data_IF_832539616897
#
_entry.id   IF_832539616897
#
_cell.length_a   1.000
_cell.length_b   1.000
_cell.length_c   1.000
_cell.angle_alpha   90.00
_cell.angle_beta   90.00
_cell.angle_gamma   90.00
#
_symmetry.space_group_name_H-M   'P 1'
#
loop_
_entity.id
_entity.type
_entity.pdbx_description
1 polymer ?
#
# COMPACT_ATOMS: atom_id res chain seq x y z
N UNK A 1 -34.06 -15.98 -31.54
CA UNK A 1 -33.72 -16.08 -29.77
C UNK A 1 -32.07 -16.79 -29.11
N UNK A 2 -32.68 -18.02 -29.28
CA UNK A 2 -31.46 -18.48 -28.93
C UNK A 2 -29.72 -18.47 -28.87
N UNK A 3 -29.48 -17.95 -30.12
CA UNK A 3 -27.96 -16.95 -30.56
C UNK A 3 -27.64 -15.86 -29.59
N UNK A 4 -28.87 -15.09 -29.50
CA UNK A 4 -28.70 -13.52 -28.93
C UNK A 4 -28.47 -14.25 -27.18
N UNK A 5 -29.15 -14.92 -26.35
CA UNK A 5 -29.32 -15.23 -25.38
C UNK A 5 -27.50 -16.23 -25.49
N UNK A 6 -26.93 -16.70 -26.39
CA UNK A 6 -25.62 -17.35 -25.68
C UNK A 6 -24.80 -16.18 -25.89
N UNK A 7 -24.73 -15.14 -26.64
CA UNK A 7 -24.11 -14.09 -27.13
C UNK A 7 -23.92 -13.22 -25.65
N UNK A 8 -25.31 -12.88 -24.98
CA UNK A 8 -25.02 -12.22 -24.05
C UNK A 8 -24.54 -13.11 -22.64
N UNK A 9 -24.63 -14.39 -22.80
CA UNK A 9 -24.16 -15.05 -21.48
C UNK A 9 -22.52 -15.11 -21.84
N UNK A 10 -21.99 -15.13 -22.91
CA UNK A 10 -20.34 -15.34 -23.18
C UNK A 10 -19.61 -14.01 -23.32
N UNK A 11 -20.84 -12.58 -23.31
CA UNK A 11 -20.49 -11.17 -22.66
C UNK A 11 -20.07 -11.08 -21.57
N UNK A 12 -21.12 -11.32 -20.54
CA UNK A 12 -21.16 -11.24 -19.21
C UNK A 12 -20.08 -12.03 -18.71
N UNK A 13 -19.67 -13.40 -19.07
CA UNK A 13 -18.86 -14.18 -18.75
C UNK A 13 -17.43 -13.44 -19.22
N UNK A 14 -17.25 -13.01 -19.79
CA UNK A 14 -16.12 -12.30 -19.71
C UNK A 14 -15.66 -11.20 -19.57
N UNK A 15 -17.01 -10.18 -19.20
CA UNK A 15 -16.95 -8.84 -18.47
C UNK A 15 -16.74 -9.36 -16.71
N UNK A 16 -17.10 -10.20 -16.42
CA UNK A 16 -16.90 -10.95 -14.74
C UNK A 16 -15.81 -11.63 -14.77
N UNK A 17 -14.66 -12.04 -15.64
CA UNK A 17 -13.01 -11.96 -15.70
C UNK A 17 -12.35 -10.75 -15.82
N UNK A 18 -12.81 -9.98 -16.39
CA UNK A 18 -12.00 -9.16 -16.97
C UNK A 18 -11.96 -7.84 -15.95
N UNK A 19 -12.95 -8.09 -14.86
CA UNK A 19 -13.04 -6.59 -13.89
C UNK A 19 -12.14 -7.71 -12.97
N UNK A 20 -12.29 -8.51 -12.07
CA UNK A 20 -11.26 -8.64 -11.32
C UNK A 20 -9.64 -8.99 -11.58
N UNK A 21 -9.60 -9.31 -12.74
CA UNK A 21 -8.13 -9.09 -13.64
C UNK A 21 -7.76 -7.64 -13.41
N UNK A 22 -8.74 -6.97 -13.57
CA UNK A 22 -8.66 -4.94 -14.29
C UNK A 22 -8.08 -4.98 -12.74
N UNK A 23 -9.17 -5.42 -11.65
CA UNK A 23 -8.83 -3.98 -10.07
C UNK A 23 -7.43 -4.61 -9.79
N UNK A 24 -7.52 -6.05 -9.48
CA UNK A 24 -6.41 -6.83 -9.33
C UNK A 24 -4.73 -6.16 -9.97
N UNK A 25 -4.68 -5.97 -10.93
CA UNK A 25 -3.41 -5.41 -11.99
C UNK A 25 -3.30 -4.09 -11.80
N UNK A 26 -4.05 -3.33 -11.12
CA UNK A 26 -3.85 -2.02 -11.16
C UNK A 26 -4.29 -1.58 -9.68
N UNK A 27 -4.09 -2.75 -8.66
CA UNK A 27 -5.10 -2.16 -7.55
C UNK A 27 -3.85 -1.20 -6.29
N UNK A 28 -2.84 -0.67 -6.84
CA UNK A 28 -1.76 -0.03 -6.46
C UNK A 28 -2.52 1.39 -6.68
N UNK A 29 -2.77 1.41 -8.35
CA UNK A 29 -3.32 2.83 -8.51
C UNK A 29 -5.30 2.96 -7.83
N UNK A 30 -5.92 2.14 -8.01
CA UNK A 30 -6.75 2.61 -6.98
C UNK A 30 -6.75 2.83 -5.84
N UNK A 31 -5.63 1.69 -5.21
CA UNK A 31 -6.07 2.72 -3.65
C UNK A 31 -5.42 4.03 -3.22
N UNK A 32 -4.14 4.35 -4.06
CA UNK A 32 -3.62 5.52 -4.04
C UNK A 32 -4.34 6.54 -4.47
N UNK A 33 -5.44 6.70 -5.63
CA UNK A 33 -6.28 7.55 -6.14
C UNK A 33 -7.75 7.01 -5.35
N UNK A 34 -7.98 6.49 -4.20
CA UNK A 34 -9.57 6.29 -3.15
C UNK A 34 -9.58 7.36 -2.40
N UNK A 35 -10.82 7.76 -2.50
CA UNK A 35 -10.86 9.00 -1.45
C UNK A 35 -10.93 8.40 -0.26
N UNK A 36 -9.78 9.37 0.31
CA UNK A 36 -9.41 8.92 2.04
C UNK A 36 -9.41 10.15 3.17
N UNK A 37 -9.12 9.91 4.42
CA UNK A 37 -9.08 11.38 5.31
C UNK A 37 -7.53 11.21 5.36
N UNK A 38 -7.00 12.00 6.06
CA UNK A 38 -5.62 12.35 6.31
C UNK A 38 -4.87 11.02 7.37
N UNK A 39 -5.74 10.24 7.66
CA UNK A 39 -5.00 9.07 8.09
C UNK A 39 -5.14 7.93 7.71
N UNK A 40 -5.57 8.13 6.58
CA UNK A 40 -5.92 6.62 5.74
C UNK A 40 -5.30 6.08 4.49
N UNK A 41 -3.91 4.84 4.62
CA UNK A 41 -3.49 4.40 3.79
C UNK A 41 -3.68 3.00 2.56
N UNK A 42 -4.74 3.16 1.96
CA UNK A 42 -5.72 2.28 1.52
C UNK A 42 -4.91 1.79 0.95
N UNK A 43 -3.14 1.79 0.42
CA UNK A 43 -2.40 1.40 -0.62
C UNK A 43 -1.74 0.25 0.52
N UNK A 44 -1.54 0.61 1.69
CA UNK A 44 -1.17 -0.54 2.84
C UNK A 44 -1.40 -2.01 2.76
N UNK A 45 -2.81 -2.16 2.86
CA UNK A 45 -3.38 -3.42 2.73
C UNK A 45 -3.19 -4.35 1.76
N UNK A 46 -2.96 -2.90 0.31
CA UNK A 46 -2.76 -3.83 -0.97
C UNK A 46 -1.31 -4.68 -1.17
N UNK A 47 -0.48 -3.45 -0.09
CA UNK A 47 0.87 -3.63 -0.60
C UNK A 47 1.41 -4.91 0.30
N UNK A 48 0.85 -5.35 1.06
CA UNK A 48 0.59 -6.65 2.47
C UNK A 48 0.12 -7.65 1.23
N UNK A 49 -0.75 -7.71 0.87
CA UNK A 49 -1.43 -8.48 -0.51
C UNK A 49 -0.96 -9.07 -1.29
N UNK A 50 -0.13 -7.88 -2.11
CA UNK A 50 0.45 -7.88 -2.91
C UNK A 50 2.12 -7.42 -2.71
N UNK A 51 2.90 -8.03 -4.20
CA UNK A 51 4.12 -7.09 -4.09
C UNK A 51 4.10 -6.67 -4.94
N UNK A 52 4.58 -5.03 -4.41
CA UNK A 52 5.03 -4.27 -5.03
C UNK A 52 5.70 -4.07 -6.03
N UNK A 53 5.95 -3.45 -7.24
CA UNK A 53 6.76 -3.30 -8.20
C UNK A 53 8.01 -1.97 -7.61
N UNK A 54 9.38 -2.26 -7.86
CA UNK A 54 10.43 -1.35 -7.35
C UNK A 54 10.26 -0.41 -8.21
N UNK A 55 9.90 -0.49 -9.04
CA UNK A 55 9.72 0.56 -10.42
C UNK A 55 8.69 2.13 -10.10
N UNK A 56 7.60 1.56 -8.69
CA UNK A 56 6.21 2.89 -7.81
C UNK A 56 6.65 3.20 -7.22
N UNK A 57 8.34 2.90 -6.45
CA UNK A 57 9.06 3.76 -5.54
C UNK A 57 10.43 4.09 -5.98
N UNK A 58 10.85 5.27 -6.76
CA UNK A 58 12.26 4.98 -7.72
C UNK A 58 13.10 5.81 -5.97
N UNK A 59 13.98 4.94 -5.80
CA UNK A 59 15.20 5.24 -5.09
C UNK A 59 15.03 4.01 -3.94
N UNK A 60 14.18 3.50 -4.04
CA UNK A 60 13.67 2.18 -2.47
C UNK A 60 13.58 1.00 -3.24
N UNK A 61 14.45 -0.01 -2.39
CA UNK A 61 14.41 -1.41 -2.34
C UNK A 61 13.61 -2.13 -1.52
N UNK A 62 12.40 -2.83 -2.61
CA UNK A 62 10.92 -3.47 -1.52
C UNK A 62 11.47 -5.11 -1.20
N UNK A 63 12.14 -5.28 -0.03
CA UNK A 63 12.00 -6.45 0.22
C UNK A 63 10.71 -7.42 0.87
N UNK A 64 10.55 -8.61 0.38
CA UNK A 64 9.63 -9.37 1.04
C UNK A 64 10.32 -10.08 2.07
N UNK A 65 10.00 -9.73 3.16
CA UNK A 65 10.82 -11.13 4.16
C UNK A 65 9.91 -11.87 4.69
N UNK A 66 9.66 -12.72 4.11
CA UNK A 66 8.40 -13.98 4.95
C UNK A 66 7.50 -13.46 4.97
N UNK A 67 6.63 -14.87 4.66
CA UNK A 67 4.81 -14.48 5.51
C UNK A 67 4.78 -13.63 6.30
N UNK A 68 5.19 -13.83 7.84
CA UNK A 68 5.09 -13.40 8.94
C UNK A 68 6.05 -12.20 9.55
N UNK A 69 6.41 -11.33 8.55
CA UNK A 69 7.63 -10.02 8.86
C UNK A 69 6.57 -8.85 7.87
N UNK A 70 6.21 -8.96 6.69
CA UNK A 70 5.76 -8.09 5.88
C UNK A 70 6.62 -7.54 4.66
N UNK A 71 6.24 -6.57 4.28
CA UNK A 71 7.15 -6.30 2.81
C UNK A 71 8.05 -5.20 3.63
N UNK A 72 9.28 -5.00 3.44
CA UNK A 72 10.03 -3.71 3.61
C UNK A 72 10.46 -2.74 2.65
N UNK A 73 9.82 -1.36 2.92
CA UNK A 73 10.25 -0.47 1.50
C UNK A 73 11.78 -0.04 2.50
N UNK A 74 12.81 -0.17 1.64
CA UNK A 74 14.14 0.76 1.93
C UNK A 74 14.35 1.46 1.38
N UNK A 75 14.65 2.65 1.33
CA UNK A 75 15.64 3.81 1.02
C UNK A 75 17.14 3.32 0.46
N UNK A 76 17.24 3.10 -1.08
CA UNK A 76 18.44 3.00 -1.37
C UNK A 76 19.07 4.59 -1.45
N UNK A 77 20.63 3.98 -0.61
CA UNK A 77 21.46 5.30 -0.60
C UNK A 77 22.34 5.07 -2.07
N UNK A 78 22.34 6.35 -2.66
CA UNK A 78 22.67 6.18 -4.14
C UNK A 78 24.52 6.54 -3.84
N UNK A 79 24.31 6.77 -2.81
CA UNK A 79 25.91 6.87 -2.53
C UNK A 79 27.00 5.96 -1.68
N UNK A 80 25.73 5.21 -1.57
CA UNK A 80 26.81 4.46 -0.63
C UNK A 80 25.79 2.65 -0.78
N UNK A 81 26.03 1.92 -1.65
CA UNK A 81 25.01 0.73 -2.02
C UNK A 81 24.68 -0.33 -0.81
N UNK A 82 25.56 -0.03 -0.06
CA UNK A 82 25.90 -1.20 1.41
C UNK A 82 24.99 -0.74 2.25
N UNK A 83 25.25 0.33 2.30
CA UNK A 83 24.51 1.34 3.63
C UNK A 83 23.49 1.65 3.59
N UNK A 84 22.46 1.06 3.77
CA UNK A 84 20.72 0.74 3.70
C UNK A 84 20.34 2.55 4.09
N UNK A 85 19.49 2.83 3.16
CA UNK A 85 18.57 3.54 3.70
C UNK A 85 17.67 3.69 4.93
N UNK A 86 16.80 5.01 4.89
CA UNK A 86 15.81 4.55 6.33
C UNK A 86 15.12 3.58 5.41
N UNK A 87 14.04 2.92 6.57
CA UNK A 87 13.65 1.84 6.44
C UNK A 87 12.17 2.28 6.54
N UNK A 88 10.87 1.71 5.98
CA UNK A 88 9.95 1.93 6.49
C UNK A 88 9.22 0.09 6.41
N UNK A 89 9.08 -0.47 7.61
CA UNK A 89 8.31 -1.67 7.64
C UNK A 89 6.98 -1.70 7.81
N UNK A 90 6.25 -2.41 7.25
CA UNK A 90 4.79 -2.54 7.46
C UNK A 90 4.20 -4.17 7.63
N UNK A 91 3.84 -4.03 8.66
CA UNK A 91 2.83 -5.30 9.17
C UNK A 91 1.71 -5.26 9.38
N UNK A 92 0.53 -6.39 9.46
CA UNK A 92 -0.93 -6.44 9.60
C UNK A 92 -1.46 -5.27 10.55
N UNK A 93 -0.76 -4.73 11.53
CA UNK A 93 -0.94 -4.10 12.65
C UNK A 93 -0.72 -3.17 12.70
N UNK A 94 0.65 -3.01 12.56
CA UNK A 94 1.96 -1.69 12.39
C UNK A 94 2.72 -1.22 11.24
N UNK A 95 2.70 0.07 11.40
CA UNK A 95 3.93 0.42 10.44
C UNK A 95 4.96 0.97 11.02
N UNK A 96 6.85 0.48 11.48
CA UNK A 96 7.15 1.15 11.58
C UNK A 96 8.55 1.92 11.12
N UNK A 97 9.01 3.08 11.28
CA UNK A 97 9.83 3.88 10.39
C UNK A 97 11.32 3.73 11.20
N UNK A 98 12.17 3.25 10.64
CA UNK A 98 13.49 2.81 11.14
C UNK A 98 14.86 4.16 10.47
N UNK A 99 14.93 4.98 10.46
CA UNK A 99 16.03 5.97 10.22
C UNK A 99 17.37 5.18 10.22
N UNK A 100 17.89 5.72 9.02
CA UNK A 100 19.18 5.20 8.24
C UNK A 100 20.63 5.18 10.04
N UNK A 101 20.54 5.67 10.62
CA UNK A 101 20.96 6.55 11.79
C UNK A 101 20.65 6.15 13.57
N UNK A 102 19.53 5.01 13.38
CA UNK A 102 19.09 4.75 14.28
C UNK A 102 20.06 3.68 15.06
N UNK A 103 19.61 3.87 16.47
CA UNK A 103 20.12 2.94 17.18
C UNK A 103 18.45 2.07 17.70
N UNK A 104 18.62 0.97 18.53
CA UNK A 104 18.06 0.22 18.84
C UNK A 104 16.48 1.06 19.56
N UNK A 105 16.74 1.98 20.41
CA UNK A 105 15.60 2.86 20.75
C UNK A 105 15.11 3.88 19.33
N UNK A 106 15.62 4.38 18.54
CA UNK A 106 15.36 5.19 17.36
C UNK A 106 14.11 4.36 16.50
N UNK A 107 13.22 3.63 16.79
CA UNK A 107 12.39 3.19 16.32
C UNK A 107 11.00 3.80 16.40
N UNK A 108 10.21 3.80 15.32
CA UNK A 108 8.88 4.90 15.19
C UNK A 108 7.72 4.07 14.74
N UNK A 109 7.03 3.32 15.68
CA UNK A 109 6.24 2.89 15.14
C UNK A 109 4.39 3.23 15.37
N UNK A 110 3.76 3.09 14.38
CA UNK A 110 2.19 3.34 14.54
C UNK A 110 1.65 2.48 14.09
N UNK A 111 -0.09 2.26 14.80
CA UNK A 111 -0.62 1.13 14.77
C UNK A 111 -1.43 1.71 13.35
N UNK A 112 -1.48 0.24 12.20
CA UNK A 112 -3.12 0.79 11.37
C UNK A 112 -3.66 -0.76 11.32
N UNK A 113 -5.19 -0.13 10.96
CA UNK A 113 -6.20 -0.80 10.94
C UNK A 113 -6.35 -1.62 9.08
N UNK A 114 -6.91 -2.32 9.82
CA UNK A 114 -7.05 -3.30 8.38
C UNK A 114 -7.14 -2.59 6.80
N UNK A 115 -8.18 -1.44 7.05
CA UNK A 115 -8.42 -0.54 5.99
C UNK A 115 -7.14 0.32 5.73
N UNK A 116 -6.16 0.40 6.37
CA UNK A 116 -4.88 1.08 6.39
C UNK A 116 -5.10 2.61 6.90
N UNK A 117 -6.05 2.68 7.80
CA UNK A 117 -6.65 3.93 8.67
C UNK A 117 -5.42 3.52 9.57
N UNK A 118 -4.71 4.63 10.41
CA UNK A 118 -3.76 4.77 11.48
C UNK A 118 -4.80 5.06 12.76
N UNK A 119 -4.96 4.38 13.48
CA UNK A 119 -5.47 4.42 15.08
C UNK A 119 -3.97 5.19 15.94
N UNK A 120 -4.32 6.31 16.09
CA UNK A 120 -2.73 6.90 16.75
C UNK A 120 -2.25 6.66 17.81
N UNK A 121 -2.22 5.39 18.69
CA UNK A 121 -1.40 5.15 19.49
C UNK A 121 -2.00 4.19 20.48
N UNK A 122 -0.79 3.14 21.16
CA UNK A 122 -0.84 2.60 22.10
C UNK A 122 -0.94 3.27 23.58
N UNK A 123 -1.84 3.51 24.05
CA UNK A 123 -1.95 3.81 25.59
C UNK A 123 -0.98 3.20 26.39
N UNK A 124 0.30 3.63 26.93
CA UNK A 124 1.30 2.99 27.86
C UNK A 124 2.37 3.13 27.42
N UNK A 125 2.95 3.40 26.30
CA UNK A 125 4.39 3.50 25.92
C UNK A 125 4.68 5.49 25.81
N UNK A 126 4.94 5.93 26.10
CA UNK A 126 5.85 7.09 25.69
C UNK A 126 6.39 7.45 24.62
N UNK A 127 6.06 7.05 23.24
CA UNK A 127 6.33 7.52 21.80
C UNK A 127 6.19 8.81 21.79
N UNK A 128 7.32 9.63 21.64
CA UNK A 128 7.52 11.22 21.32
C UNK A 128 6.16 11.36 20.18
N UNK A 129 5.88 12.57 20.64
CA UNK A 129 4.93 13.13 19.13
C UNK A 129 5.28 13.38 17.75
N UNK A 130 6.86 13.31 18.08
CA UNK A 130 7.57 13.91 17.11
C UNK A 130 8.26 12.51 16.15
N UNK A 131 7.97 11.64 16.80
CA UNK A 131 8.42 9.95 15.90
C UNK A 131 6.70 9.59 15.00
N UNK A 132 6.08 10.17 15.91
CA UNK A 132 4.33 9.70 14.95
C UNK A 132 4.58 10.63 13.38
N UNK A 133 5.33 11.65 13.47
CA UNK A 133 5.48 12.42 12.22
C UNK A 133 6.14 12.22 11.45
N UNK A 134 6.87 11.82 12.07
CA UNK A 134 8.34 11.41 10.89
C UNK A 134 7.59 9.95 10.11
N UNK A 135 6.94 9.06 10.56
CA UNK A 135 6.56 8.14 9.96
C UNK A 135 5.64 8.27 9.14
N UNK A 136 4.87 9.34 9.38
CA UNK A 136 3.25 9.88 8.35
C UNK A 136 4.02 10.74 7.20
N UNK A 137 4.39 11.35 7.63
CA UNK A 137 5.59 11.95 6.62
C UNK A 137 6.29 11.04 5.75
N UNK A 138 6.91 9.63 5.97
CA UNK A 138 7.37 8.76 5.41
C UNK A 138 6.41 8.29 4.46
N UNK A 139 5.42 7.64 5.21
CA UNK A 139 4.21 7.05 4.52
C UNK A 139 3.43 8.05 3.47
N UNK A 140 3.32 8.85 3.52
CA UNK A 140 3.06 10.60 2.99
C UNK A 140 3.59 10.22 1.09
N UNK A 141 5.16 10.03 1.51
CA UNK A 141 6.80 10.51 0.35
C UNK A 141 5.94 9.34 -0.21
N UNK A 142 5.79 8.03 0.35
CA UNK A 142 5.59 6.60 -0.60
C UNK A 142 4.76 6.38 -1.40
N UNK A 143 3.44 7.26 -0.64
CA UNK A 143 2.02 7.06 -1.50
C UNK A 143 2.49 8.07 -2.70
N UNK A 144 2.72 9.32 -2.16
CA UNK A 144 3.22 9.95 -3.31
C UNK A 144 4.03 9.30 -4.83
N UNK A 145 4.94 8.81 -4.28
CA UNK A 145 5.70 8.34 -5.12
C UNK A 145 5.08 6.37 -5.98
N UNK A 146 4.12 6.06 -5.33
CA UNK A 146 3.59 5.24 -5.71
C UNK A 146 2.09 5.82 -6.99
N UNK A 147 1.57 7.07 -6.40
CA UNK A 147 0.38 7.35 -7.21
C UNK A 147 1.00 8.03 -8.32
N UNK A 148 2.36 8.57 -8.36
CA UNK A 148 3.46 9.13 -9.75
C UNK A 148 3.58 8.76 -10.28
N UNK A 149 4.10 7.06 -9.75
CA UNK A 149 4.72 6.15 -10.74
C UNK A 149 3.60 5.21 -11.23
N UNK A 150 2.96 5.07 -10.67
CA UNK A 150 2.09 3.92 -11.34
C UNK A 150 0.57 3.97 -12.28
N UNK A 151 1.01 3.51 -13.42
CA UNK A 151 0.11 3.42 -14.73
C UNK A 151 -1.49 3.94 -14.39
N UNK A 152 -1.74 4.76 -15.36
CA UNK A 152 -3.13 4.84 -15.50
C UNK A 152 -3.91 3.57 -16.22
N UNK A 153 -4.97 2.60 -15.42
CA UNK A 153 -5.57 1.52 -15.83
C UNK A 153 -6.26 2.10 -17.73
N UNK A 154 -6.31 1.45 -18.25
CA UNK A 154 -6.83 1.34 -19.61
C UNK A 154 -8.30 1.50 -19.54
N UNK A 155 -9.01 0.62 -18.28
CA UNK A 155 -10.17 1.28 -18.23
C UNK A 155 -10.69 0.62 -16.91
N UNK A 156 -10.93 2.37 -16.46
CA UNK A 156 -10.74 3.05 -15.05
C UNK A 156 -12.07 1.88 -14.29
N UNK A 157 -11.89 1.51 -13.52
CA UNK A 157 -13.37 0.89 -12.49
C UNK A 157 -12.45 0.88 -11.09
N UNK A 158 -12.50 2.53 -11.03
CA UNK A 158 -12.10 3.24 -9.38
C UNK A 158 -13.32 3.07 -8.83
N UNK A 159 -14.67 3.15 -9.41
CA UNK A 159 -16.22 3.03 -8.57
C UNK A 159 -16.01 2.26 -7.93
N UNK A 160 -15.75 0.51 -8.85
CA UNK A 160 -15.86 -0.98 -8.54
C UNK A 160 -14.82 -1.05 -7.03
N UNK A 161 -13.98 -0.82 -7.29
CA UNK A 161 -12.43 -0.84 -6.32
C UNK A 161 -12.80 -0.26 -5.08
N UNK A 162 -13.22 1.21 -5.42
CA UNK A 162 -13.83 1.64 -3.84
C UNK A 162 -15.38 0.75 -3.38
N UNK A 163 -15.39 0.40 -3.79
CA UNK A 163 -17.29 -0.57 -3.14
C UNK A 163 -16.66 -1.25 -2.66
N UNK A 164 -15.69 -2.62 -3.70
CA UNK A 164 -14.95 -3.71 -3.21
C UNK A 164 -14.33 -3.23 -1.92
N UNK A 165 -13.51 -2.73 -1.62
CA UNK A 165 -12.28 -1.95 -0.74
C UNK A 165 -13.04 -1.69 0.39
N UNK A 166 -14.32 -1.15 1.07
CA UNK A 166 -14.99 -0.61 1.54
C UNK A 166 -15.74 -2.11 2.16
N UNK A 167 -16.19 -3.43 1.55
CA UNK A 167 -16.67 -4.43 1.82
C UNK A 167 -15.60 -4.83 2.44
N UNK A 168 -14.71 -5.03 1.57
CA UNK A 168 -13.53 -6.33 2.33
C UNK A 168 -12.68 -5.77 3.26
N UNK A 169 -12.83 -4.35 3.81
CA UNK A 169 -11.35 -4.23 4.60
C UNK A 169 -12.32 -2.87 5.83
N UNK A 170 -13.19 -3.31 5.84
CA UNK A 170 -14.77 -2.97 7.17
C UNK A 170 -13.95 -3.62 8.46
#
# INVERSE_FOLDING_TARGET
MKKVIIISVVVGLFILIRIPINLRSNAYYYATHMPRNSKQYPFVPVLLGHRLPSNYVPGYEIKNIGSTRGPLIMEIDKKNVKAGGDILKISEHFITYIPKKANYYNRYTIFITEDGSYDGYEKGKNIPVYSKKLTVNHLNRVQKEIKQNTPKPKVNLQWIWNLWFKIHYR
#
